data_IF_208827718120
#
_entry.id   IF_208827718120
#
_cell.length_a   1.000
_cell.length_b   1.000
_cell.length_c   1.000
_cell.angle_alpha   90.00
_cell.angle_beta   90.00
_cell.angle_gamma   90.00
#
_symmetry.space_group_name_H-M   'P 1'
#
loop_
_entity.id
_entity.type
_entity.pdbx_description
1 polymer ?
#
# COMPACT_ATOMS: atom_id res chain seq x y z
N UNK A 1 -34.33 2.62 -16.05
CA UNK A 1 -33.65 3.71 -16.03
C UNK A 1 -32.60 3.49 -15.26
N UNK A 2 -30.98 3.97 -16.34
CA UNK A 2 -29.77 3.26 -15.58
C UNK A 2 -29.10 4.57 -15.31
N UNK A 3 -29.06 3.88 -13.97
CA UNK A 3 -28.07 4.44 -12.85
C UNK A 3 -26.55 4.72 -13.50
N UNK A 4 -26.02 6.07 -14.05
CA UNK A 4 -24.41 5.98 -14.18
C UNK A 4 -23.85 6.15 -12.88
N UNK A 5 -22.73 5.22 -12.71
CA UNK A 5 -22.07 5.18 -11.91
C UNK A 5 -20.74 6.28 -12.77
N UNK A 6 -21.33 6.92 -11.37
CA UNK A 6 -20.20 8.32 -11.52
C UNK A 6 -19.12 8.31 -11.18
N UNK A 7 -18.12 8.45 -12.06
CA UNK A 7 -16.50 8.05 -12.35
C UNK A 7 -15.98 9.38 -11.06
N UNK A 8 -15.74 8.29 -9.77
CA UNK A 8 -15.33 9.12 -8.79
C UNK A 8 -13.87 9.76 -8.55
N UNK A 9 -13.43 9.24 -9.82
CA UNK A 9 -11.79 9.63 -9.52
C UNK A 9 -11.76 10.86 -11.02
N UNK A 10 -11.87 12.05 -10.97
CA UNK A 10 -12.32 13.32 -11.81
C UNK A 10 -10.82 13.62 -12.47
N UNK A 11 -10.86 13.62 -13.86
CA UNK A 11 -9.88 12.97 -14.75
C UNK A 11 -8.74 14.12 -14.53
N UNK A 12 -7.73 13.85 -14.08
CA UNK A 12 -6.38 14.68 -13.65
C UNK A 12 -6.33 15.55 -15.32
N UNK A 13 -6.27 17.13 -14.97
CA UNK A 13 -6.39 18.22 -16.56
C UNK A 13 -4.53 18.04 -17.04
N UNK A 14 -4.67 17.50 -18.28
CA UNK A 14 -3.45 16.97 -19.56
C UNK A 14 -2.62 17.88 -19.01
N UNK A 15 -1.41 17.13 -19.32
CA UNK A 15 -0.32 17.91 -18.49
C UNK A 15 0.25 17.58 -16.91
N UNK A 16 -0.69 17.18 -16.42
CA UNK A 16 -0.44 16.62 -14.65
C UNK A 16 0.43 15.61 -14.25
N UNK A 17 0.41 14.99 -15.07
CA UNK A 17 1.33 13.73 -15.09
C UNK A 17 2.93 13.89 -15.21
N UNK A 18 2.82 14.83 -16.70
CA UNK A 18 4.24 15.22 -16.83
C UNK A 18 5.02 16.52 -16.16
N UNK A 19 4.36 17.15 -15.48
CA UNK A 19 4.85 17.86 -13.70
C UNK A 19 5.19 16.69 -13.07
N UNK A 20 4.30 16.05 -12.79
CA UNK A 20 4.42 15.09 -11.08
C UNK A 20 5.63 14.79 -11.54
N UNK A 21 6.07 13.51 -12.89
CA UNK A 21 7.63 13.39 -12.89
C UNK A 21 8.84 14.32 -12.58
N UNK A 22 8.74 15.48 -13.23
CA UNK A 22 9.06 16.73 -13.22
C UNK A 22 9.50 16.69 -12.00
N UNK A 23 8.83 16.87 -11.45
CA UNK A 23 8.86 17.46 -9.50
C UNK A 23 9.47 16.38 -8.79
N UNK A 24 9.11 15.14 -8.99
CA UNK A 24 9.69 13.92 -8.39
C UNK A 24 11.22 13.44 -8.75
N UNK A 25 11.61 14.22 -9.72
CA UNK A 25 13.30 14.42 -10.17
C UNK A 25 14.02 15.21 -9.36
N UNK A 26 13.07 16.67 -9.27
CA UNK A 26 13.92 17.82 -8.53
C UNK A 26 13.99 17.54 -7.07
N UNK A 27 12.60 16.65 -6.33
CA UNK A 27 12.98 16.10 -5.06
C UNK A 27 13.60 14.72 -4.91
N UNK A 28 13.97 14.02 -5.92
CA UNK A 28 15.54 13.09 -5.73
C UNK A 28 16.41 13.47 -5.78
N UNK A 29 16.52 14.77 -6.64
CA UNK A 29 18.02 15.33 -6.77
C UNK A 29 18.13 16.47 -5.31
N UNK A 30 17.24 16.68 -5.23
CA UNK A 30 17.52 17.53 -3.80
C UNK A 30 17.47 16.83 -2.32
N UNK A 31 17.09 15.54 -2.53
CA UNK A 31 17.67 14.41 -1.10
C UNK A 31 19.25 14.59 -1.12
N UNK A 32 20.04 14.62 -2.26
CA UNK A 32 21.49 14.28 -2.42
C UNK A 32 22.07 14.95 -1.49
N UNK A 33 21.83 16.66 -1.07
CA UNK A 33 22.13 17.29 -0.36
C UNK A 33 22.00 17.74 1.04
N UNK A 34 21.22 16.38 1.34
CA UNK A 34 20.72 16.30 2.62
C UNK A 34 21.73 15.97 3.56
N UNK A 35 22.42 14.99 3.81
CA UNK A 35 23.71 14.35 4.10
C UNK A 35 24.40 15.30 4.42
N UNK A 36 24.63 16.10 3.75
CA UNK A 36 26.00 17.16 4.06
C UNK A 36 25.01 18.28 4.52
N UNK A 37 24.13 18.40 5.39
CA UNK A 37 23.26 19.52 5.99
C UNK A 37 22.50 18.96 7.29
N UNK A 38 22.62 17.75 7.40
CA UNK A 38 22.26 17.15 8.39
C UNK A 38 22.73 17.56 9.74
N UNK A 39 24.57 18.23 10.29
CA UNK A 39 24.67 18.35 11.24
C UNK A 39 24.16 19.73 11.51
N UNK A 40 23.01 20.88 10.79
CA UNK A 40 22.85 22.10 11.05
C UNK A 40 21.59 21.86 11.46
N UNK A 41 20.89 20.81 11.97
CA UNK A 41 19.53 20.64 12.54
C UNK A 41 19.98 20.43 13.99
N UNK A 42 18.28 21.03 14.85
CA UNK A 42 18.31 20.49 15.71
C UNK A 42 17.20 19.29 16.07
N UNK A 43 17.17 18.86 17.25
CA UNK A 43 16.52 17.76 17.53
C UNK A 43 15.10 17.01 17.02
N UNK A 44 14.52 18.21 17.44
CA UNK A 44 13.08 18.60 16.31
C UNK A 44 12.99 18.30 15.33
N UNK A 45 13.53 19.11 14.84
CA UNK A 45 13.92 19.15 12.99
C UNK A 45 14.80 18.05 12.34
N UNK A 46 15.62 17.02 13.32
CA UNK A 46 15.81 15.99 13.03
C UNK A 46 14.85 14.81 13.28
N UNK A 47 13.82 14.64 14.13
CA UNK A 47 12.43 14.00 14.15
C UNK A 47 11.66 14.52 12.90
N UNK A 48 11.28 15.40 12.49
CA UNK A 48 10.84 16.09 11.38
C UNK A 48 11.27 15.03 10.50
N UNK A 49 12.56 15.34 10.21
CA UNK A 49 13.47 14.87 8.87
C UNK A 49 13.23 12.97 8.78
N UNK A 50 12.94 12.80 9.88
CA UNK A 50 13.31 11.17 10.30
C UNK A 50 11.65 10.59 9.99
N UNK A 51 10.66 11.51 10.33
CA UNK A 51 9.10 11.27 10.61
C UNK A 51 8.87 11.26 8.99
N UNK A 52 9.25 12.36 8.06
CA UNK A 52 9.21 12.85 7.36
C UNK A 52 9.45 11.79 5.65
N UNK A 53 10.79 11.43 5.90
CA UNK A 53 11.71 10.43 5.31
C UNK A 53 10.87 9.01 5.38
N UNK A 54 10.32 8.75 6.48
CA UNK A 54 9.90 7.46 6.36
C UNK A 54 8.13 7.44 5.73
N UNK A 55 7.55 8.59 5.86
CA UNK A 55 5.90 8.92 5.30
C UNK A 55 6.39 8.71 3.70
N UNK A 56 7.21 9.36 3.12
CA UNK A 56 7.90 9.34 2.13
C UNK A 56 8.25 8.21 1.47
N UNK A 57 9.14 7.08 2.00
CA UNK A 57 9.12 5.93 1.64
C UNK A 57 8.05 4.89 1.63
N UNK A 58 7.33 5.13 2.50
CA UNK A 58 6.21 4.39 2.35
C UNK A 58 4.67 4.84 1.29
N UNK A 59 4.39 6.18 1.10
CA UNK A 59 4.39 6.52 -0.20
C UNK A 59 4.12 6.42 -1.57
N UNK A 60 5.83 6.37 -1.42
CA UNK A 60 6.85 6.03 -3.00
C UNK A 60 6.25 4.76 -3.09
N UNK A 61 6.26 3.84 -2.32
CA UNK A 61 5.36 2.39 -2.39
C UNK A 61 4.13 1.99 -3.26
N UNK A 62 3.39 2.69 -2.68
CA UNK A 62 1.89 2.82 -2.82
C UNK A 62 1.87 3.47 -4.52
N UNK A 63 2.48 4.57 -4.33
CA UNK A 63 2.38 5.00 -6.05
C UNK A 63 3.16 4.44 -6.76
N UNK A 64 4.09 3.71 -6.48
CA UNK A 64 4.88 2.67 -7.31
C UNK A 64 3.96 1.33 -7.60
N UNK A 65 3.10 0.85 -6.62
CA UNK A 65 2.37 -0.20 -6.91
C UNK A 65 0.73 0.44 -7.80
N UNK A 66 0.84 1.45 -7.75
CA UNK A 66 -0.53 1.92 -8.46
C UNK A 66 -0.41 2.15 -9.99
N UNK A 67 1.24 2.76 -9.84
CA UNK A 67 2.05 3.26 -11.38
C UNK A 67 2.13 1.60 -11.70
N UNK A 68 2.26 0.41 -11.84
CA UNK A 68 2.73 -0.57 -12.16
C UNK A 68 1.06 -1.35 -12.30
N UNK A 69 0.08 -1.23 -11.86
CA UNK A 69 -1.18 -1.48 -11.69
C UNK A 69 -1.78 -0.56 -13.27
N UNK A 70 -1.80 0.40 -13.30
CA UNK A 70 -1.82 1.21 -14.38
C UNK A 70 -0.84 0.87 -15.89
N UNK A 71 0.59 0.68 -15.72
CA UNK A 71 1.53 0.49 -16.54
C UNK A 71 0.58 -1.53 -17.16
N UNK A 72 0.07 -2.53 -16.16
CA UNK A 72 -0.53 -3.58 -16.51
C UNK A 72 -1.89 -3.46 -17.01
N UNK A 73 -2.57 -2.62 -16.85
CA UNK A 73 -3.97 -2.01 -17.33
C UNK A 73 -3.71 -1.56 -18.66
N UNK A 74 -2.41 -1.05 -19.21
CA UNK A 74 -2.19 -0.03 -20.74
C UNK A 74 -1.23 -1.48 -21.49
N UNK A 75 -1.05 -2.20 -20.90
CA UNK A 75 -0.22 -2.91 -21.47
C UNK A 75 1.44 -2.94 -21.72
N UNK A 76 1.67 -2.26 -20.49
CA UNK A 76 2.83 -1.37 -20.88
C UNK A 76 4.20 -2.83 -20.19
N UNK A 77 3.52 -3.46 -19.39
CA UNK A 77 3.97 -4.51 -18.66
C UNK A 77 4.56 -5.93 -20.31
N UNK A 78 3.72 -6.02 -20.38
CA UNK A 78 3.21 -7.12 -21.47
C UNK A 78 3.78 -6.90 -23.60
N UNK A 79 4.09 -5.45 -23.27
CA UNK A 79 5.05 -4.54 -24.32
C UNK A 79 6.29 -5.05 -23.47
N UNK A 80 6.58 -4.83 -22.58
CA UNK A 80 7.69 -4.68 -22.39
C UNK A 80 8.97 -6.18 -22.54
N UNK A 81 10.33 -6.16 -21.77
CA UNK A 81 10.76 -7.42 -22.05
C UNK A 81 11.06 -7.99 -20.88
N UNK A 82 10.30 -8.04 -19.86
CA UNK A 82 9.83 -8.12 -18.26
C UNK A 82 9.23 -9.47 -18.26
N UNK A 83 9.81 -10.22 -17.61
CA UNK A 83 9.05 -12.08 -17.89
C UNK A 83 7.67 -11.51 -16.47
N UNK A 84 7.48 -10.24 -16.13
CA UNK A 84 6.15 -9.98 -15.78
C UNK A 84 6.48 -8.84 -14.57
N UNK A 85 5.63 -8.49 -13.96
CA UNK A 85 5.30 -6.96 -13.30
C UNK A 85 6.23 -6.88 -11.91
N UNK A 86 6.91 -7.73 -11.64
CA UNK A 86 7.83 -7.39 -10.07
C UNK A 86 8.86 -7.59 -10.91
N UNK A 87 9.64 -8.16 -12.25
CA UNK A 87 10.49 -8.18 -12.78
C UNK A 87 10.55 -7.14 -13.81
N UNK A 88 9.91 -6.02 -14.16
CA UNK A 88 9.60 -4.78 -14.88
C UNK A 88 9.77 -3.86 -13.57
N UNK A 89 9.23 -4.08 -12.45
CA UNK A 89 9.48 -2.80 -11.41
C UNK A 89 11.61 -3.03 -11.02
N UNK A 90 11.76 -4.25 -11.36
CA UNK A 90 12.65 -4.68 -10.74
C UNK A 90 14.14 -3.82 -11.44
N UNK A 91 13.66 -3.25 -13.17
CA UNK A 91 14.71 -2.57 -14.02
C UNK A 91 14.69 -1.58 -13.42
N UNK A 92 13.82 -0.65 -13.16
CA UNK A 92 13.36 0.46 -12.53
C UNK A 92 14.07 1.29 -11.72
N UNK A 93 14.22 0.24 -10.52
CA UNK A 93 14.45 0.31 -9.22
C UNK A 93 15.72 -0.06 -9.10
N UNK A 94 16.98 0.91 -8.83
CA UNK A 94 18.07 -0.06 -8.97
C UNK A 94 18.61 0.66 -7.27
N UNK A 95 18.86 -0.48 -6.23
CA UNK A 95 19.60 -0.04 -5.00
C UNK A 95 18.67 -0.20 -4.16
N UNK A 96 17.34 -0.86 -4.62
CA UNK A 96 15.67 -0.91 -3.87
C UNK A 96 16.13 -2.64 -3.49
N UNK A 97 15.75 -2.88 -2.17
CA UNK A 97 15.42 -4.48 -1.74
C UNK A 97 14.70 -5.16 -2.43
N UNK A 98 15.35 -6.33 -2.93
CA UNK A 98 14.64 -7.49 -3.74
C UNK A 98 13.19 -8.01 -2.95
N UNK A 99 13.24 -7.95 -1.92
CA UNK A 99 11.78 -7.58 -0.94
C UNK A 99 11.00 -7.05 -1.28
N UNK A 100 11.39 -5.43 -1.00
CA UNK A 100 10.35 -4.25 -1.39
C UNK A 100 9.84 -4.32 -3.50
N UNK A 101 10.69 -4.43 -4.14
CA UNK A 101 10.74 -4.53 -5.22
C UNK A 101 9.20 -5.92 -5.61
N UNK A 102 9.46 -7.09 -5.53
CA UNK A 102 8.81 -7.88 -5.29
C UNK A 102 7.43 -7.97 -4.76
N UNK A 103 7.16 -6.97 -3.61
CA UNK A 103 6.15 -6.76 -3.01
C UNK A 103 5.35 -5.87 -3.34
N UNK A 104 6.27 -5.08 -4.15
CA UNK A 104 5.41 -3.59 -5.24
C UNK A 104 4.81 -4.10 -5.97
N UNK A 105 5.48 -4.81 -7.10
CA UNK A 105 4.92 -5.55 -8.12
C UNK A 105 3.77 -6.52 -7.83
N UNK A 106 3.73 -7.50 -6.86
CA UNK A 106 2.70 -8.01 -6.72
C UNK A 106 1.05 -7.30 -5.85
N UNK A 107 1.91 -6.35 -5.54
CA UNK A 107 0.32 -5.46 -5.11
C UNK A 107 -0.21 -4.79 -6.21
N UNK A 108 0.96 -4.60 -7.00
CA UNK A 108 0.44 -3.86 -8.78
C UNK A 108 -0.10 -4.35 -9.60
N UNK A 109 0.08 -5.88 -9.67
CA UNK A 109 -0.84 -6.69 -9.96
C UNK A 109 -2.59 -7.15 -9.20
N UNK A 110 -2.13 -6.84 -8.54
CA UNK A 110 -3.37 -7.33 -7.28
C UNK A 110 -4.53 -6.27 -7.92
N UNK A 111 -3.72 -4.66 -7.67
CA UNK A 111 -4.72 -3.62 -7.99
C UNK A 111 -4.71 -3.64 -9.17
N UNK A 112 -4.31 -4.20 -10.36
CA UNK A 112 -5.07 -4.16 -11.61
C UNK A 112 -6.36 -5.06 -11.95
N UNK A 113 -6.56 -5.86 -10.82
CA UNK A 113 -8.10 -6.74 -10.87
C UNK A 113 -9.21 -5.87 -10.58
N UNK A 114 -10.00 -5.17 -10.79
CA UNK A 114 -11.07 -5.16 -10.36
C UNK A 114 -11.74 -5.03 -9.24
N UNK A 115 -12.12 -6.70 -8.62
CA UNK A 115 -12.13 -7.29 -7.27
C UNK A 115 -11.36 -6.60 -6.62
N UNK A 116 -10.16 -5.81 -6.92
CA UNK A 116 -9.47 -5.53 -5.21
C UNK A 116 -9.12 -3.81 -5.40
N UNK A 117 -10.35 -3.11 -6.00
CA UNK A 117 -10.31 -1.39 -6.25
C UNK A 117 -10.73 -1.13 -4.66
N UNK A 118 -10.92 -1.81 -3.45
CA UNK A 118 -10.45 -1.28 -2.27
C UNK A 118 -9.54 -0.88 -1.95
N UNK A 119 -8.51 -2.11 -2.34
CA UNK A 119 -7.14 -1.90 -2.19
C UNK A 119 -6.48 -0.59 -2.75
N UNK A 120 -6.35 -0.74 -4.31
CA UNK A 120 -6.08 0.26 -5.13
C UNK A 120 -6.34 1.48 -4.43
N UNK A 121 -7.50 2.19 -3.92
CA UNK A 121 -8.47 3.01 -3.48
C UNK A 121 -7.54 3.29 -2.09
N UNK A 122 -7.70 2.85 -1.25
CA UNK A 122 -6.52 2.76 0.08
C UNK A 122 -5.05 3.34 -0.28
N UNK A 123 -4.80 2.32 -1.43
CA UNK A 123 -3.52 2.66 -1.79
C UNK A 123 -3.62 4.47 -2.22
N UNK A 124 -4.20 4.61 -2.51
CA UNK A 124 -4.40 5.87 -3.38
C UNK A 124 -4.59 6.95 -2.60
N UNK A 125 -5.48 7.02 -1.20
CA UNK A 125 -5.56 8.17 0.01
C UNK A 125 -4.16 7.74 0.44
N UNK A 126 -3.64 6.93 0.58
CA UNK A 126 -3.03 6.75 1.55
C UNK A 126 -3.06 6.10 2.98
N UNK A 127 -4.11 5.83 3.04
CA UNK A 127 -4.51 4.95 4.66
C UNK A 127 -4.66 3.83 4.91
N UNK A 128 -3.59 2.96 3.38
CA UNK A 128 -2.87 1.82 3.78
C UNK A 128 -1.55 1.98 3.25
N UNK A 129 -0.68 0.72 3.52
CA UNK A 129 0.81 0.84 3.68
C UNK A 129 0.57 -0.27 2.10
N UNK A 130 1.78 -0.65 1.23
CA UNK A 130 2.16 -2.10 0.97
C UNK A 130 1.98 -3.15 1.07
N UNK A 131 2.80 -2.68 2.34
CA UNK A 131 2.76 -4.26 3.76
C UNK A 131 1.71 -4.88 4.03
N UNK A 132 0.58 -3.39 3.86
CA UNK A 132 -0.68 -3.99 5.12
C UNK A 132 -1.53 -4.39 3.50
N UNK A 133 -1.64 -3.77 2.42
CA UNK A 133 -2.33 -4.65 1.64
C UNK A 133 -1.61 -5.73 1.17
N UNK A 134 -0.31 -5.89 0.97
CA UNK A 134 0.39 -7.31 0.77
C UNK A 134 -0.42 -8.18 2.16
N UNK A 135 -0.26 -7.99 3.34
CA UNK A 135 -0.63 -9.30 3.82
C UNK A 135 -2.42 -9.25 3.71
N UNK A 136 -3.22 -8.17 3.53
CA UNK A 136 -4.67 -8.45 3.59
C UNK A 136 -4.92 -9.28 2.26
N UNK A 137 -4.24 -8.95 0.98
CA UNK A 137 -4.79 -9.88 -0.37
C UNK A 137 -3.93 -11.09 0.09
N UNK A 138 -2.99 -11.41 1.27
CA UNK A 138 -2.70 -12.58 1.39
C UNK A 138 -3.85 -13.67 2.19
N UNK A 139 -4.47 -13.03 3.30
CA UNK A 139 -4.95 -13.41 4.41
C UNK A 139 -6.67 -13.63 4.16
N UNK A 140 -6.90 -12.83 3.57
CA UNK A 140 -8.39 -12.85 3.17
C UNK A 140 -8.70 -13.64 2.85
N UNK A 141 -8.16 -14.54 1.30
CA UNK A 141 -8.81 -15.33 0.77
C UNK A 141 -8.94 -16.52 1.49
N UNK A 142 -7.91 -16.72 2.60
CA UNK A 142 -7.68 -17.58 3.37
C UNK A 142 -9.03 -18.00 4.50
N UNK A 143 -9.37 -16.85 4.70
CA UNK A 143 -9.92 -16.67 6.23
C UNK A 143 -11.60 -16.84 5.15
N UNK A 144 -11.82 -16.02 4.75
CA UNK A 144 -13.09 -15.85 3.41
C UNK A 144 -14.02 -17.29 3.99
N UNK A 145 -13.19 -18.40 3.30
CA UNK A 145 -14.14 -19.69 3.53
C UNK A 145 -15.10 -20.00 4.67
N UNK A 146 -14.25 -19.38 6.07
CA UNK A 146 -14.57 -20.09 7.24
C UNK A 146 -15.38 -18.92 7.71
N UNK A 147 -15.70 -18.14 6.66
CA UNK A 147 -16.59 -16.97 7.50
C UNK A 147 -17.86 -16.44 6.39
N UNK A 148 -19.06 -17.36 6.67
CA UNK A 148 -19.77 -17.85 5.50
C UNK A 148 -20.71 -16.24 5.45
N UNK A 149 -20.84 -15.45 5.95
CA UNK A 149 -21.92 -13.95 5.74
C UNK A 149 -20.53 -13.06 5.88
N UNK A 150 -19.67 -13.26 5.55
CA UNK A 150 -18.50 -11.88 5.29
C UNK A 150 -18.37 -11.76 4.01
N UNK A 151 -18.45 -10.58 3.64
CA UNK A 151 -18.47 -9.89 2.10
C UNK A 151 -16.82 -9.80 2.28
N UNK A 152 -16.04 -9.77 1.06
CA UNK A 152 -15.04 -10.11 0.92
C UNK A 152 -14.21 -8.23 0.72
N UNK A 153 -15.12 -7.25 0.04
CA UNK A 153 -14.11 -6.57 0.41
C UNK A 153 -14.59 -5.64 1.52
N UNK A 154 -15.63 -5.70 2.39
CA UNK A 154 -15.68 -6.08 4.01
C UNK A 154 -14.25 -6.50 4.82
N UNK A 155 -14.44 -7.25 4.60
CA UNK A 155 -12.95 -7.93 4.92
C UNK A 155 -11.58 -7.19 4.88
N UNK A 156 -11.27 -6.99 3.59
CA UNK A 156 -10.42 -6.04 3.18
C UNK A 156 -10.06 -4.79 3.50
N UNK A 157 -11.13 -3.94 3.65
CA UNK A 157 -11.49 -2.83 4.14
C UNK A 157 -10.90 -3.27 5.51
N UNK A 158 -11.54 -3.59 6.58
CA UNK A 158 -11.16 -4.30 8.17
C UNK A 158 -9.40 -4.31 7.77
N UNK A 159 -8.69 -5.07 7.06
CA UNK A 159 -7.63 -5.54 7.02
C UNK A 159 -6.81 -4.22 6.70
N UNK A 160 -7.29 -2.92 6.05
CA UNK A 160 -6.44 -2.06 5.33
C UNK A 160 -6.49 -1.23 6.81
N UNK A 161 -7.58 -0.98 7.14
CA UNK A 161 -7.62 -0.15 8.47
C UNK A 161 -7.06 -0.67 9.33
N UNK A 162 -6.47 -1.71 10.18
CA UNK A 162 -5.75 -2.03 10.81
C UNK A 162 -4.28 -1.63 10.65
N UNK A 163 -4.15 -0.89 9.90
CA UNK A 163 -2.55 0.21 9.75
C UNK A 163 -2.80 1.55 10.21
N UNK A 164 -3.91 2.27 10.46
CA UNK A 164 -4.22 3.10 10.91
C UNK A 164 -3.55 2.96 13.04
N UNK A 165 -3.84 1.42 13.16
CA UNK A 165 -3.42 1.42 14.42
C UNK A 165 -2.09 1.03 14.91
N UNK A 166 -1.55 0.93 13.82
CA UNK A 166 0.35 0.45 14.51
C UNK A 166 0.42 -0.69 14.92
N UNK A 167 1.34 -1.17 14.98
CA UNK A 167 1.60 -2.68 16.00
C UNK A 167 1.65 -2.82 17.19
N UNK A 168 1.34 -1.56 17.87
CA UNK A 168 1.44 -1.57 19.20
C UNK A 168 -0.16 -2.04 19.96
N UNK A 169 -1.11 -1.53 18.96
CA UNK A 169 -2.77 -1.70 18.76
C UNK A 169 -2.99 -2.50 18.71
N UNK A 170 -2.51 -3.56 17.56
CA UNK A 170 -2.71 -4.90 17.19
C UNK A 170 -2.32 -5.42 18.13
N UNK A 171 -1.06 -5.68 18.86
CA UNK A 171 -0.97 -6.47 19.84
C UNK A 171 -1.72 -6.07 21.36
N UNK A 172 -1.99 -4.88 21.53
CA UNK A 172 -3.60 -4.72 22.30
C UNK A 172 -4.54 -5.47 22.34
N UNK A 173 -5.10 -5.28 21.13
CA UNK A 173 -6.46 -6.03 20.21
C UNK A 173 -6.29 -7.37 20.10
N UNK A 174 -5.44 -8.31 19.88
CA UNK A 174 -5.06 -9.48 19.72
C UNK A 174 -5.10 -10.04 21.23
N UNK A 175 -4.23 -9.57 22.57
CA UNK A 175 -4.41 -9.32 24.04
C UNK A 175 -5.88 -9.51 24.79
N UNK A 176 -7.02 -8.56 24.10
CA UNK A 176 -8.05 -8.72 24.42
C UNK A 176 -8.66 -9.46 24.02
N UNK A 177 -8.65 -10.33 22.30
CA UNK A 177 -9.36 -10.88 21.56
C UNK A 177 -9.53 -12.29 22.06
N UNK A 178 -7.80 -12.91 22.57
CA UNK A 178 -7.30 -13.43 23.22
C UNK A 178 -7.75 -13.92 24.64
N UNK A 179 -7.81 -12.28 25.47
CA UNK A 179 -8.17 -12.71 26.61
C UNK A 179 -10.08 -12.92 26.96
N UNK A 180 -10.24 -12.46 25.94
CA UNK A 180 -11.73 -12.94 25.84
C UNK A 180 -12.62 -14.02 25.75
N UNK A 181 -11.38 -14.79 25.22
CA UNK A 181 -11.85 -16.43 25.32
C UNK A 181 -11.49 -16.95 26.01
N UNK A 182 -13.12 -16.96 27.00
CA UNK A 182 -13.08 -17.70 28.05
C UNK A 182 -13.00 -19.81 27.54
N UNK A 183 -11.98 -19.98 28.22
CA UNK A 183 -12.03 -21.49 28.37
C UNK A 183 -12.95 -22.19 29.11
N UNK A 184 -13.81 -22.66 28.45
CA UNK A 184 -15.22 -23.06 28.52
C UNK A 184 -15.52 -23.79 30.09
N UNK A 185 -16.60 -22.81 30.36
CA UNK A 185 -17.23 -23.62 31.77
C UNK A 185 -17.56 -25.04 31.77
N UNK A 186 -16.97 -26.02 32.82
CA UNK A 186 -17.28 -27.49 32.72
C UNK A 186 -18.96 -27.43 33.19
N UNK A 187 -19.92 -27.94 33.39
CA UNK A 187 -21.21 -27.88 33.18
C UNK A 187 -21.19 -29.01 34.92
N UNK A 188 -22.44 -28.76 35.57
CA UNK A 188 -23.44 -29.66 36.08
C UNK A 188 -22.22 -29.75 37.76
N UNK A 189 -23.59 -29.96 38.69
CA UNK A 189 -23.22 -30.09 39.98
C UNK A 189 -24.39 -29.12 40.77
#
# INVERSE_FOLDING_TARGET
>A
MAQSTTDTHGRATPGTGARLVASLREFTAALEEWPGALWQLDEAALGDVVGGMLRVSSRAENIAALATADALSRGTVANSTATGAPAWVARQATGVEPAVVRRVGMVGVECADLRNQVVADALADGSASVPVAAAALREVPRILPQLPTADRDDLLGRYLSLSDHGWRTLRELSTRILGGVRPGAPGAG
#
